data_IF_211243231679
#
_entry.id   IF_211243231679
#
_cell.length_a   1.000
_cell.length_b   1.000
_cell.length_c   1.000
_cell.angle_alpha   90.00
_cell.angle_beta   90.00
_cell.angle_gamma   90.00
#
_symmetry.space_group_name_H-M   'P 1'
#
loop_
_entity.id
_entity.type
_entity.pdbx_description
1 polymer ?
#
# COMPACT_ATOMS: atom_id res chain seq x y z
N UNK A 1 -6.40 -83.51 -22.80
CA UNK A 1 -7.17 -81.94 -21.97
C UNK A 1 -5.75 -81.48 -20.97
N UNK A 2 -5.06 -81.36 -21.93
CA UNK A 2 -3.95 -80.62 -20.94
C UNK A 2 -4.26 -78.95 -20.37
N UNK A 3 -3.85 -79.19 -18.86
CA UNK A 3 -4.39 -77.79 -18.57
C UNK A 3 -2.54 -77.22 -18.31
N UNK A 4 -2.65 -75.97 -19.28
CA UNK A 4 -1.70 -74.91 -19.05
C UNK A 4 -1.55 -74.18 -17.93
N UNK A 5 -0.16 -73.94 -17.01
CA UNK A 5 -0.51 -73.54 -16.08
C UNK A 5 -0.24 -72.04 -16.44
N UNK A 6 -1.12 -71.36 -15.43
CA UNK A 6 -0.95 -70.09 -15.60
C UNK A 6 -0.08 -69.13 -14.93
N UNK A 7 0.71 -68.69 -15.85
CA UNK A 7 2.39 -67.47 -15.28
C UNK A 7 1.82 -66.82 -14.34
N UNK A 8 2.43 -66.68 -13.25
CA UNK A 8 1.73 -65.53 -11.95
C UNK A 8 2.23 -64.15 -12.73
N UNK A 9 1.35 -63.10 -13.04
CA UNK A 9 1.59 -62.47 -13.08
C UNK A 9 2.12 -61.10 -12.18
N UNK A 10 3.46 -60.67 -12.71
CA UNK A 10 4.07 -60.06 -11.72
C UNK A 10 3.39 -58.47 -11.58
N UNK A 11 2.51 -58.00 -10.33
CA UNK A 11 2.20 -57.10 -9.75
C UNK A 11 3.72 -56.37 -9.76
N UNK A 12 3.66 -55.40 -10.80
CA UNK A 12 4.80 -54.43 -10.44
C UNK A 12 4.14 -53.56 -9.72
N UNK A 13 4.50 -53.72 -8.23
CA UNK A 13 4.76 -52.38 -8.09
C UNK A 13 5.27 -51.38 -7.92
N UNK A 14 4.55 -50.05 -8.59
CA UNK A 14 5.26 -48.59 -8.86
C UNK A 14 5.18 -47.77 -7.65
N UNK A 15 5.55 -48.85 -6.60
CA UNK A 15 6.12 -48.28 -5.00
C UNK A 15 7.42 -47.78 -5.51
N UNK A 16 7.49 -46.40 -5.66
CA UNK A 16 8.92 -45.78 -5.55
C UNK A 16 9.63 -46.18 -4.22
N UNK A 17 10.50 -46.71 -4.48
CA UNK A 17 11.09 -47.41 -2.85
C UNK A 17 11.91 -45.95 -2.25
N UNK A 18 11.84 -45.63 -0.95
CA UNK A 18 12.58 -44.67 -0.16
C UNK A 18 13.70 -45.24 -0.45
N UNK A 19 14.31 -46.27 -0.57
CA UNK A 19 15.68 -46.92 -0.54
C UNK A 19 16.06 -46.54 -1.80
N UNK A 20 15.47 -46.47 -3.28
CA UNK A 20 16.07 -46.42 -4.62
C UNK A 20 16.37 -44.84 -4.76
N UNK A 21 15.48 -44.08 -4.26
CA UNK A 21 15.62 -42.93 -4.11
C UNK A 21 16.76 -42.30 -3.47
N UNK A 22 16.63 -43.05 -2.27
CA UNK A 22 18.40 -42.69 -1.57
C UNK A 22 19.57 -42.72 -1.71
N UNK A 23 19.40 -44.25 -2.55
CA UNK A 23 20.54 -44.64 -3.31
C UNK A 23 20.94 -43.88 -4.72
N UNK A 24 19.84 -43.40 -5.42
CA UNK A 24 19.93 -42.40 -6.59
C UNK A 24 20.56 -41.04 -5.74
N UNK A 25 20.51 -41.01 -5.01
CA UNK A 25 20.30 -39.10 -4.88
C UNK A 25 22.21 -39.61 -4.31
N UNK A 26 22.64 -40.38 -3.63
CA UNK A 26 24.03 -40.57 -2.87
C UNK A 26 24.84 -40.69 -4.50
N UNK A 27 24.36 -41.12 -5.15
CA UNK A 27 25.16 -41.81 -6.74
C UNK A 27 25.28 -40.30 -7.23
N UNK A 28 24.37 -39.64 -7.34
CA UNK A 28 23.83 -38.40 -8.03
C UNK A 28 24.81 -37.27 -7.16
N UNK A 29 25.17 -36.95 -6.12
CA UNK A 29 25.44 -35.94 -5.04
C UNK A 29 26.27 -34.66 -5.66
N UNK A 30 26.79 -34.80 -6.36
CA UNK A 30 27.58 -33.71 -7.49
C UNK A 30 26.70 -33.22 -7.38
N UNK A 31 25.75 -33.38 -8.55
CA UNK A 31 24.63 -32.67 -9.23
C UNK A 31 23.96 -32.42 -8.54
N UNK A 32 23.12 -32.74 -7.53
CA UNK A 32 21.90 -32.51 -6.67
C UNK A 32 22.98 -30.92 -5.93
N UNK A 33 24.23 -31.11 -5.39
CA UNK A 33 24.93 -30.24 -5.31
C UNK A 33 24.85 -28.97 -5.77
N UNK A 34 25.29 -29.17 -6.84
CA UNK A 34 25.54 -28.29 -7.86
C UNK A 34 24.35 -27.21 -8.39
N UNK A 35 23.13 -28.12 -8.38
CA UNK A 35 21.80 -27.40 -8.67
C UNK A 35 21.28 -26.85 -7.42
N UNK A 36 21.94 -27.33 -5.76
CA UNK A 36 21.18 -26.69 -4.91
C UNK A 36 21.93 -25.36 -4.83
N UNK A 37 23.21 -25.21 -5.20
CA UNK A 37 24.22 -24.36 -4.65
C UNK A 37 23.70 -23.16 -5.73
N UNK A 38 23.72 -23.57 -6.86
CA UNK A 38 22.84 -22.97 -8.17
C UNK A 38 21.86 -21.97 -7.63
N UNK A 39 20.73 -22.47 -7.45
CA UNK A 39 19.38 -21.94 -6.57
C UNK A 39 19.52 -21.20 -5.57
N UNK A 40 20.58 -21.29 -4.56
CA UNK A 40 20.87 -21.10 -3.31
C UNK A 40 21.22 -19.46 -3.91
N UNK A 41 22.25 -19.71 -4.54
CA UNK A 41 23.26 -18.38 -5.06
C UNK A 41 22.16 -17.24 -5.56
N UNK A 42 21.43 -18.13 -6.72
CA UNK A 42 20.45 -17.30 -7.15
C UNK A 42 19.40 -16.56 -6.24
N UNK A 43 19.30 -16.93 -4.97
CA UNK A 43 18.29 -16.80 -4.30
C UNK A 43 19.01 -15.58 -3.32
N UNK A 44 20.26 -15.66 -3.21
CA UNK A 44 21.02 -14.52 -2.51
C UNK A 44 21.39 -13.49 -3.10
N UNK A 45 21.05 -13.75 -4.38
CA UNK A 45 21.71 -12.66 -5.43
C UNK A 45 20.25 -11.53 -5.33
N UNK A 46 19.03 -12.24 -5.79
CA UNK A 46 18.17 -12.01 -6.01
C UNK A 46 17.55 -11.06 -4.48
N UNK A 47 17.76 -11.66 -3.60
CA UNK A 47 17.65 -11.03 -2.19
C UNK A 47 17.91 -9.94 -2.07
N UNK A 48 19.66 -9.25 -2.29
CA UNK A 48 20.34 -8.87 -1.85
C UNK A 48 20.05 -7.51 -3.52
N UNK A 49 19.40 -7.58 -4.41
CA UNK A 49 19.53 -7.18 -5.18
C UNK A 49 18.10 -5.99 -5.38
N UNK A 50 16.75 -7.12 -4.42
CA UNK A 50 15.95 -6.57 -4.11
C UNK A 50 15.81 -5.34 -3.11
N UNK A 51 14.93 -4.04 -4.11
CA UNK A 51 15.36 -2.50 -3.06
C UNK A 51 14.75 -2.88 -1.78
N UNK A 52 15.07 -2.46 -0.84
CA UNK A 52 14.04 -2.41 0.53
C UNK A 52 13.33 -1.18 -0.16
N UNK A 53 11.50 -1.42 0.71
CA UNK A 53 10.81 -0.50 0.62
C UNK A 53 10.12 -0.38 1.99
N UNK A 54 9.19 1.02 2.44
CA UNK A 54 9.15 0.99 3.67
C UNK A 54 7.77 1.80 3.25
N UNK A 55 6.76 1.92 4.19
CA UNK A 55 5.82 2.41 4.26
C UNK A 55 5.70 3.57 4.90
N UNK A 56 5.69 5.07 4.32
CA UNK A 56 6.04 6.26 4.99
C UNK A 56 4.36 6.67 5.03
N UNK A 57 3.89 6.73 6.73
CA UNK A 57 2.39 7.40 6.65
C UNK A 57 2.29 8.37 7.33
N UNK A 58 1.41 8.99 6.91
CA UNK A 58 1.28 10.52 8.03
C UNK A 58 -0.61 10.45 7.88
N UNK A 59 -0.67 10.88 9.30
CA UNK A 59 -2.11 10.76 9.24
C UNK A 59 -2.63 12.35 9.99
N UNK A 60 -3.74 12.81 9.49
CA UNK A 60 -4.22 14.01 9.15
C UNK A 60 -5.95 13.88 9.86
N UNK A 61 -5.76 14.96 10.90
CA UNK A 61 -7.05 14.73 11.65
C UNK A 61 -7.84 15.87 11.20
N UNK A 62 -9.57 15.38 10.52
CA UNK A 62 -10.12 16.52 10.21
C UNK A 62 -10.59 17.48 11.02
N UNK A 63 -11.03 18.80 10.44
CA UNK A 63 -11.82 19.78 11.35
C UNK A 63 -13.20 19.08 11.76
N UNK A 64 -13.82 19.12 13.20
CA UNK A 64 -14.71 19.06 13.64
C UNK A 64 -15.34 20.07 13.82
N UNK A 65 -17.15 20.26 13.38
CA UNK A 65 -18.05 21.21 13.72
C UNK A 65 -18.69 20.71 15.12
N UNK A 66 -18.89 19.73 15.11
CA UNK A 66 -19.18 19.47 16.81
C UNK A 66 -18.36 17.70 17.00
N UNK A 67 -18.39 16.82 18.25
CA UNK A 67 -17.68 15.77 18.00
C UNK A 67 -18.51 14.45 17.53
N UNK A 68 -17.90 14.50 16.09
CA UNK A 68 -18.28 13.21 15.54
C UNK A 68 -18.71 13.72 14.38
N UNK A 69 -19.05 15.19 14.09
CA UNK A 69 -19.41 15.24 13.03
C UNK A 69 -18.63 16.95 12.34
N UNK A 70 -18.10 15.68 11.15
CA UNK A 70 -16.78 16.78 10.77
C UNK A 70 -17.41 17.82 9.62
N UNK A 71 -16.53 19.07 9.59
CA UNK A 71 -17.56 20.23 8.12
C UNK A 71 -17.11 18.88 7.27
N UNK A 72 -16.36 18.79 6.72
CA UNK A 72 -16.67 17.97 5.37
C UNK A 72 -16.34 16.59 5.70
N UNK A 73 -17.22 15.74 4.84
CA UNK A 73 -17.21 14.08 4.89
C UNK A 73 -15.68 13.67 4.89
N UNK A 74 -15.03 12.31 5.38
CA UNK A 74 -13.81 11.87 5.10
C UNK A 74 -13.68 11.29 3.46
N UNK A 75 -14.96 10.93 3.32
CA UNK A 75 -14.88 10.68 2.10
C UNK A 75 -14.62 11.53 1.27
N UNK A 76 -15.82 13.01 0.90
CA UNK A 76 -15.31 13.71 0.16
C UNK A 76 -13.82 14.39 0.00
N UNK A 77 -13.28 14.61 1.50
CA UNK A 77 -11.91 14.87 1.52
C UNK A 77 -10.86 13.99 0.79
N UNK A 78 -11.01 12.58 0.55
CA UNK A 78 -10.12 11.73 0.05
C UNK A 78 -10.42 12.07 -1.57
N UNK A 79 -11.78 12.10 -1.99
CA UNK A 79 -11.87 12.19 -3.43
C UNK A 79 -11.66 13.46 -3.99
N UNK A 80 -11.52 14.44 -2.76
CA UNK A 80 -10.34 15.55 -3.45
C UNK A 80 -9.27 15.99 -3.59
N UNK A 81 -8.91 14.86 -2.39
CA UNK A 81 -7.03 14.82 -2.38
C UNK A 81 -6.98 13.67 -4.01
N UNK A 82 -7.68 12.96 -4.23
CA UNK A 82 -6.94 11.76 -5.27
C UNK A 82 -7.37 12.11 -6.44
N UNK A 83 -8.54 13.02 -6.94
CA UNK A 83 -9.19 13.18 -8.05
C UNK A 83 -8.76 15.04 -8.44
N UNK A 84 -8.27 15.70 -7.52
CA UNK A 84 -8.03 16.88 -7.63
C UNK A 84 -6.40 17.53 -7.19
N UNK A 85 -6.00 17.26 -5.96
CA UNK A 85 -4.73 17.85 -5.44
C UNK A 85 -4.04 17.04 -5.94
N UNK A 86 -3.73 15.58 -5.82
CA UNK A 86 -2.86 14.78 -6.38
C UNK A 86 -2.60 14.56 -7.66
N UNK A 87 -3.63 15.11 -8.94
CA UNK A 87 -3.22 15.30 -9.90
C UNK A 87 -2.31 16.48 -10.29
N UNK A 88 -3.07 17.76 -9.13
CA UNK A 88 -2.56 18.84 -9.65
C UNK A 88 -0.94 19.05 -9.36
N UNK A 89 -0.64 18.04 -8.04
CA UNK A 89 0.84 17.89 -7.72
C UNK A 89 1.54 17.41 -8.77
N UNK A 90 1.07 16.27 -9.51
CA UNK A 90 1.78 15.48 -10.30
C UNK A 90 2.59 16.41 -11.38
N UNK A 91 1.15 17.25 -11.54
CA UNK A 91 1.64 17.73 -13.06
C UNK A 91 2.31 19.02 -12.65
N UNK A 92 2.36 19.44 -11.95
CA UNK A 92 3.20 20.40 -11.43
C UNK A 92 4.79 20.12 -11.41
N UNK A 93 5.32 18.84 -10.33
CA UNK A 93 6.15 18.65 -10.16
C UNK A 93 6.83 17.98 -11.77
N UNK A 94 5.85 17.23 -12.43
CA UNK A 94 6.58 16.96 -13.67
C UNK A 94 6.92 18.00 -14.44
N UNK A 95 6.16 19.26 -14.72
CA UNK A 95 6.25 20.76 -15.28
C UNK A 95 7.99 21.05 -14.86
N UNK A 96 8.24 21.22 -12.99
CA UNK A 96 9.17 21.43 -12.70
C UNK A 96 11.11 20.50 -12.61
N UNK A 97 10.46 19.17 -13.06
CA UNK A 97 11.55 18.15 -13.09
C UNK A 97 11.72 17.02 -14.14
N UNK A 98 10.61 17.28 -15.10
CA UNK A 98 10.07 16.21 -16.16
C UNK A 98 10.74 14.84 -15.96
N UNK A 99 10.29 14.69 -14.95
CA UNK A 99 10.22 13.10 -14.40
C UNK A 99 9.01 13.13 -12.96
N UNK A 100 8.67 12.12 -13.84
CA UNK A 100 7.31 11.51 -13.38
C UNK A 100 7.88 11.30 -11.31
N UNK A 101 6.64 11.59 -10.27
CA UNK A 101 6.78 10.60 -8.63
C UNK A 101 7.12 9.27 -9.34
N UNK A 102 7.95 8.77 -8.30
CA UNK A 102 8.49 7.41 -8.23
C UNK A 102 7.68 6.53 -7.15
N UNK A 103 6.76 6.74 -6.86
CA UNK A 103 6.11 6.24 -5.47
C UNK A 103 4.69 6.83 -6.26
N UNK A 104 3.62 5.56 -5.20
CA UNK A 104 2.29 5.96 -5.39
C UNK A 104 2.02 6.71 -3.93
N UNK A 105 0.78 7.37 -3.62
CA UNK A 105 0.66 7.70 -2.59
C UNK A 105 -1.23 7.47 -2.84
N UNK A 106 -1.43 6.88 -1.72
CA UNK A 106 -2.60 6.01 -1.09
C UNK A 106 -2.95 7.01 -0.01
N UNK A 107 -4.77 7.31 -0.03
CA UNK A 107 -5.41 7.96 0.95
C UNK A 107 -6.62 6.77 1.50
N UNK A 108 -6.64 7.15 2.86
CA UNK A 108 -7.47 5.81 3.78
C UNK A 108 -8.21 6.45 4.89
N UNK A 109 -9.19 5.95 5.19
CA UNK A 109 -9.94 6.33 6.12
C UNK A 109 -9.78 5.40 7.22
N UNK A 110 -9.66 5.21 8.36
CA UNK A 110 -9.54 4.50 9.35
C UNK A 110 -11.37 4.17 9.70
N UNK A 111 -12.03 3.37 9.73
CA UNK A 111 -13.23 2.95 9.43
C UNK A 111 -13.64 3.77 11.46
N UNK A 112 -14.53 4.29 11.24
CA UNK A 112 -15.09 5.84 12.18
C UNK A 112 -14.48 6.40 12.68
N UNK A 113 -13.22 7.18 12.03
CA UNK A 113 -12.68 8.39 12.47
C UNK A 113 -12.81 9.33 11.67
N UNK A 114 -12.40 10.32 12.28
CA UNK A 114 -12.12 11.83 11.51
C UNK A 114 -10.49 11.76 11.39
N UNK A 115 -9.76 10.92 10.95
CA UNK A 115 -8.37 10.46 10.02
C UNK A 115 -8.66 10.60 9.16
N UNK A 116 -7.60 11.26 7.99
CA UNK A 116 -7.31 10.38 6.76
C UNK A 116 -5.73 10.25 6.61
N UNK A 117 -5.60 8.97 6.54
CA UNK A 117 -4.21 8.29 6.44
C UNK A 117 -3.55 8.14 5.09
N UNK A 118 -2.68 8.98 4.80
CA UNK A 118 -1.99 8.93 3.65
C UNK A 118 -0.49 7.98 3.84
N UNK A 119 -0.92 6.95 2.84
CA UNK A 119 0.19 6.12 2.68
C UNK A 119 1.15 6.11 1.51
N UNK A 120 2.94 6.07 1.55
CA UNK A 120 3.33 5.83 0.10
C UNK A 120 4.44 4.38 0.50
N UNK A 121 4.55 3.46 -0.40
CA UNK A 121 5.19 3.22 -0.60
C UNK A 121 6.54 2.88 -1.11
N UNK A 122 7.92 3.27 -0.40
CA UNK A 122 8.95 4.33 -1.17
C UNK A 122 10.68 3.03 -0.64
N UNK A 123 11.52 3.54 -1.40
CA UNK A 123 12.50 3.51 -0.68
C UNK A 123 13.64 4.56 0.14
N UNK A 124 14.44 4.04 0.99
CA UNK A 124 14.81 4.93 1.53
C UNK A 124 15.61 6.00 0.55
N UNK A 125 16.10 6.11 -0.30
CA UNK A 125 16.48 7.11 -1.22
C UNK A 125 15.40 8.05 -1.49
N UNK A 126 14.01 7.37 -1.72
CA UNK A 126 13.16 8.08 -1.88
C UNK A 126 11.95 8.66 -0.60
N UNK A 127 12.96 8.60 0.18
CA UNK A 127 12.14 9.12 1.65
C UNK A 127 11.71 10.32 1.84
N UNK A 128 12.20 11.65 1.31
CA UNK A 128 12.46 13.02 1.30
C UNK A 128 11.51 13.44 0.42
N UNK A 129 11.22 12.94 -1.02
CA UNK A 129 10.69 13.16 -1.75
C UNK A 129 9.01 12.75 -1.47
N UNK A 130 9.21 11.73 -0.96
CA UNK A 130 7.91 11.22 0.07
C UNK A 130 7.34 12.32 1.17
N UNK A 131 8.17 12.70 2.08
CA UNK A 131 7.98 13.81 2.91
C UNK A 131 7.57 15.06 2.75
N UNK A 132 8.39 15.79 1.44
CA UNK A 132 7.86 16.73 0.62
C UNK A 132 6.33 16.63 0.07
N UNK A 133 6.03 15.44 -0.86
CA UNK A 133 4.59 15.34 -1.39
C UNK A 133 3.65 15.20 -0.52
N UNK A 134 3.55 14.54 0.86
CA UNK A 134 3.29 14.53 1.82
C UNK A 134 2.81 16.23 2.71
N UNK A 135 3.92 16.43 2.97
CA UNK A 135 3.88 18.30 3.77
C UNK A 135 3.24 19.22 2.61
N UNK A 136 3.06 18.94 1.18
CA UNK A 136 2.54 20.05 0.53
C UNK A 136 0.82 19.54 0.26
N UNK A 137 0.37 18.51 0.22
CA UNK A 137 -1.00 17.77 0.32
C UNK A 137 -1.42 17.98 1.78
N UNK A 138 -0.95 17.94 2.51
CA UNK A 138 -1.73 18.15 4.21
C UNK A 138 -1.19 19.86 3.97
N UNK A 139 -0.44 20.70 3.73
CA UNK A 139 -0.91 22.00 3.86
C UNK A 139 -2.06 22.55 3.16
N UNK A 140 -2.06 22.24 2.10
CA UNK A 140 -3.14 21.93 1.00
C UNK A 140 -5.11 21.92 1.57
N UNK A 141 -4.90 20.50 2.37
CA UNK A 141 -5.37 20.33 2.85
C UNK A 141 -6.00 21.26 4.47
N UNK A 142 -4.60 21.88 5.34
CA UNK A 142 -4.99 22.53 6.43
C UNK A 142 -5.21 23.53 5.91
N UNK A 143 -4.74 24.24 4.52
CA UNK A 143 -5.63 25.87 4.08
C UNK A 143 -7.27 25.44 3.87
N UNK A 144 -7.70 24.87 3.08
CA UNK A 144 -8.94 24.34 2.54
C UNK A 144 -9.74 24.52 4.27
N UNK A 145 -9.32 23.42 4.94
CA UNK A 145 -10.29 22.84 6.47
C UNK A 145 -10.01 24.39 6.68
N UNK A 146 -9.26 25.16 6.97
CA UNK A 146 -8.65 26.60 7.78
C UNK A 146 -10.36 27.71 7.11
N UNK A 147 -10.09 27.64 5.57
CA UNK A 147 -11.14 28.48 5.15
C UNK A 147 -12.26 28.03 5.35
N UNK A 148 -12.69 26.76 5.41
CA UNK A 148 -14.12 26.23 5.80
C UNK A 148 -14.52 26.69 7.16
N UNK A 149 -13.67 26.18 8.04
CA UNK A 149 -13.60 26.82 9.75
C UNK A 149 -14.18 28.53 9.70
N UNK A 150 -13.70 28.87 8.71
CA UNK A 150 -13.35 30.53 8.71
C UNK A 150 -14.54 31.09 8.33
N UNK A 151 -15.69 30.49 7.15
CA UNK A 151 -16.96 30.44 6.57
C UNK A 151 -17.75 30.01 7.50
N UNK A 152 -17.71 28.81 8.22
CA UNK A 152 -18.62 28.81 9.24
C UNK A 152 -18.94 29.40 10.67
N UNK A 153 -17.59 29.74 11.19
CA UNK A 153 -17.89 30.90 12.09
C UNK A 153 -18.42 32.42 11.70
N UNK A 154 -18.11 32.78 10.14
CA UNK A 154 -18.88 33.99 9.93
C UNK A 154 -20.40 33.65 9.94
N UNK A 155 -20.88 32.94 9.46
CA UNK A 155 -22.44 32.33 9.16
C UNK A 155 -23.08 32.21 10.33
N UNK A 156 -22.41 31.87 11.67
CA UNK A 156 -22.85 31.30 12.52
C UNK A 156 -23.25 33.17 13.16
N UNK A 157 -21.83 33.77 13.14
CA UNK A 157 -22.08 35.05 13.95
C UNK A 157 -22.89 35.72 13.12
N UNK A 158 -23.35 35.57 11.45
CA UNK A 158 -24.82 36.27 11.34
C UNK A 158 -25.74 35.93 11.46
N UNK A 159 -25.62 34.43 11.73
CA UNK A 159 -27.24 34.21 12.37
C UNK A 159 -27.83 34.50 13.69
N UNK A 160 -26.44 34.73 14.42
CA UNK A 160 -26.28 35.62 15.95
C UNK A 160 -26.91 36.63 16.13
N UNK A 161 -26.53 37.36 15.06
CA UNK A 161 -26.79 38.70 14.85
C UNK A 161 -28.37 38.89 14.66
N UNK A 162 -28.74 38.29 13.44
CA UNK A 162 -30.10 38.11 12.87
C UNK A 162 -31.22 37.69 14.19
N UNK A 163 -30.65 37.15 14.58
CA UNK A 163 -31.53 36.61 15.76
C UNK A 163 -31.70 37.40 17.57
N UNK A 164 -30.69 38.54 17.24
CA UNK A 164 -30.51 39.35 18.54
C UNK A 164 -31.69 40.51 17.70
N UNK A 165 -31.50 40.96 16.42
CA UNK A 165 -32.12 42.29 15.94
C UNK A 165 -33.77 41.47 16.07
N UNK A 166 -34.27 40.51 16.05
CA UNK A 166 -35.29 40.33 15.70
C UNK A 166 -36.40 40.28 17.12
N UNK A 167 -35.56 39.72 18.40
CA UNK A 167 -35.65 39.69 19.88
C UNK A 167 -36.00 41.30 20.34
N UNK A 168 -35.47 42.37 19.66
CA UNK A 168 -35.57 43.60 19.87
C UNK A 168 -36.63 44.36 19.30
#
# INVERSE_FOLDING_TARGET
MEERPREPQSHYDDEISLVDLAATFLKRRRVFYAVLFSVLLAGIIYAVLMPEKYDYVSLIKLAEKEPGSYIEKPATVIATLENRWLPEYQSTHYADHDEQIPFEILFENPENTGLIRMVSEASPSQSEGVKQSHALLIDKLSEAQSAAVSNLRENLERQIESLSSTIK
#
